data_IF_415373180921
#
_entry.id   IF_415373180921
#
_cell.length_a   1.000
_cell.length_b   1.000
_cell.length_c   1.000
_cell.angle_alpha   90.00
_cell.angle_beta   90.00
_cell.angle_gamma   90.00
#
_symmetry.space_group_name_H-M   'P 1'
#
loop_
_entity.id
_entity.type
_entity.pdbx_description
1 polymer ?
#
# COMPACT_ATOMS: atom_id res chain seq x y z
N UNK A 1 8.23 -36.46 -6.96
CA UNK A 1 7.97 -35.41 -7.59
C UNK A 1 6.71 -35.00 -7.01
N UNK A 2 7.07 -34.13 -5.85
CA UNK A 2 5.64 -33.86 -4.89
C UNK A 2 4.81 -32.42 -5.94
N UNK A 3 5.65 -31.69 -6.88
CA UNK A 3 4.73 -30.62 -7.09
C UNK A 3 4.46 -31.01 -8.82
N UNK A 4 3.51 -32.16 -9.27
CA UNK A 4 3.11 -32.34 -10.50
C UNK A 4 3.72 -31.48 -12.04
N UNK A 5 4.06 -31.79 -12.83
CA UNK A 5 4.30 -30.48 -13.62
C UNK A 5 3.47 -29.69 -14.40
N UNK A 6 2.12 -30.36 -14.50
CA UNK A 6 1.00 -29.43 -14.70
C UNK A 6 0.66 -27.88 -13.82
N UNK A 7 0.81 -28.65 -12.45
CA UNK A 7 0.88 -27.19 -11.27
C UNK A 7 1.90 -26.67 -11.03
N UNK A 8 3.03 -26.97 -11.87
CA UNK A 8 4.23 -25.56 -11.93
C UNK A 8 4.14 -24.55 -12.16
N UNK A 9 3.49 -24.49 -13.09
CA UNK A 9 3.69 -23.34 -13.87
C UNK A 9 2.31 -21.92 -13.36
N UNK A 10 1.17 -22.37 -12.78
CA UNK A 10 0.48 -21.60 -11.82
C UNK A 10 0.46 -21.69 -10.68
N UNK A 11 0.98 -22.20 -9.81
CA UNK A 11 1.07 -22.30 -7.83
C UNK A 11 2.40 -21.87 -7.71
N UNK A 12 2.77 -21.18 -6.83
CA UNK A 12 3.79 -20.27 -5.84
C UNK A 12 4.05 -20.93 -4.74
N UNK A 13 4.50 -22.30 -4.70
CA UNK A 13 4.94 -23.41 -3.67
C UNK A 13 6.22 -23.70 -3.66
N UNK A 14 6.61 -23.77 -2.24
CA UNK A 14 7.99 -24.35 -2.06
C UNK A 14 7.21 -25.56 -0.70
N UNK A 15 8.98 -26.31 -0.29
CA UNK A 15 8.58 -27.64 0.38
C UNK A 15 9.30 -26.38 1.73
N UNK A 16 8.93 -26.60 2.83
CA UNK A 16 9.81 -25.60 3.86
C UNK A 16 10.41 -26.82 5.08
N UNK A 17 11.51 -26.49 6.05
CA UNK A 17 11.60 -27.82 6.84
C UNK A 17 10.79 -26.80 8.09
N UNK A 18 9.91 -27.87 8.49
CA UNK A 18 8.90 -27.60 9.77
C UNK A 18 9.42 -26.50 11.11
N UNK A 19 9.28 -25.32 10.52
CA UNK A 19 9.36 -24.00 11.35
C UNK A 19 10.30 -23.56 11.40
N UNK A 20 10.65 -23.77 10.37
CA UNK A 20 12.18 -22.87 9.97
C UNK A 20 11.89 -22.34 8.98
N UNK A 21 12.66 -20.94 8.61
CA UNK A 21 12.83 -20.27 7.49
C UNK A 21 13.09 -20.77 6.21
N UNK A 22 13.64 -21.89 5.97
CA UNK A 22 14.00 -22.74 5.26
C UNK A 22 13.56 -23.78 4.00
N UNK A 23 13.71 -23.15 2.83
CA UNK A 23 12.49 -23.84 1.83
C UNK A 23 13.65 -24.35 0.85
N UNK A 24 13.04 -25.57 0.54
CA UNK A 24 14.00 -26.61 -0.46
C UNK A 24 12.69 -26.77 -1.66
N UNK A 25 12.78 -27.22 -2.75
CA UNK A 25 11.85 -28.41 -3.70
C UNK A 25 10.84 -27.11 -4.00
N UNK A 26 11.02 -26.44 -4.85
CA UNK A 26 10.05 -24.90 -5.47
C UNK A 26 9.51 -25.65 -6.41
N UNK A 27 8.35 -24.87 -6.47
CA UNK A 27 7.88 -24.59 -7.79
C UNK A 27 8.70 -23.96 -9.24
N UNK A 28 8.40 -23.99 -10.23
CA UNK A 28 8.88 -22.63 -11.22
C UNK A 28 8.85 -21.31 -10.65
N UNK A 29 7.34 -21.17 -10.52
CA UNK A 29 7.19 -19.79 -10.27
C UNK A 29 7.64 -19.37 -8.95
N UNK A 30 7.67 -20.08 -7.78
CA UNK A 30 8.98 -19.94 -6.74
C UNK A 30 9.67 -19.34 -6.69
N UNK A 31 11.04 -20.57 -8.06
CA UNK A 31 11.99 -20.39 -7.89
C UNK A 31 12.43 -18.85 -8.81
N UNK A 32 11.71 -18.15 -9.55
CA UNK A 32 11.62 -17.27 -10.43
C UNK A 32 11.32 -16.07 -9.36
N UNK A 33 10.18 -16.02 -8.53
CA UNK A 33 10.23 -15.01 -7.51
C UNK A 33 11.77 -14.83 -6.57
N UNK A 34 12.58 -16.08 -5.87
CA UNK A 34 13.39 -15.83 -5.33
C UNK A 34 14.90 -15.86 -5.87
N UNK A 35 15.04 -15.81 -7.38
CA UNK A 35 15.86 -15.52 -8.48
C UNK A 35 16.43 -13.94 -8.25
N UNK A 36 15.29 -13.25 -7.80
CA UNK A 36 15.21 -11.71 -7.66
C UNK A 36 16.09 -11.40 -6.42
N UNK A 37 16.15 -12.47 -5.48
CA UNK A 37 17.09 -12.06 -4.75
C UNK A 37 18.29 -12.70 -4.12
N UNK A 38 18.91 -13.33 -5.58
CA UNK A 38 20.15 -13.84 -5.55
C UNK A 38 19.64 -15.63 -5.25
N UNK A 39 18.75 -15.99 -4.76
CA UNK A 39 18.65 -17.19 -4.82
C UNK A 39 19.42 -17.92 -3.43
N UNK A 40 18.57 -17.41 -2.23
CA UNK A 40 18.79 -17.64 -0.92
C UNK A 40 17.46 -18.59 -0.96
N UNK A 41 18.06 -19.42 0.04
CA UNK A 41 16.96 -20.71 0.38
C UNK A 41 15.72 -20.29 1.79
N UNK A 42 16.55 -18.94 2.45
CA UNK A 42 16.07 -18.48 3.74
C UNK A 42 14.80 -17.25 2.97
N UNK A 43 14.12 -17.51 3.08
CA UNK A 43 13.39 -16.39 3.20
C UNK A 43 12.40 -15.25 4.51
N UNK A 44 13.04 -13.66 4.36
CA UNK A 44 12.37 -13.56 5.61
C UNK A 44 11.17 -13.04 5.31
N UNK A 45 10.19 -13.40 6.79
CA UNK A 45 8.76 -12.76 6.93
C UNK A 45 8.96 -11.35 7.31
N UNK A 46 7.85 -10.61 6.72
CA UNK A 46 7.33 -9.02 7.06
C UNK A 46 7.29 -9.20 9.15
N UNK A 47 8.08 -8.63 9.82
CA UNK A 47 7.52 -8.33 11.02
C UNK A 47 7.47 -9.55 11.98
N UNK A 48 8.28 -10.69 11.68
CA UNK A 48 8.33 -11.90 12.38
C UNK A 48 10.21 -12.00 12.46
N UNK A 49 10.40 -11.79 13.75
CA UNK A 49 11.40 -12.12 14.25
C UNK A 49 11.87 -13.60 14.84
N UNK A 50 12.75 -13.80 14.87
CA UNK A 50 13.40 -15.53 15.85
C UNK A 50 12.31 -15.99 16.78
N UNK A 51 12.59 -14.91 17.92
CA UNK A 51 11.56 -14.98 18.88
C UNK A 51 10.07 -15.36 18.36
N UNK A 52 9.12 -13.91 17.70
CA UNK A 52 8.05 -14.86 17.24
C UNK A 52 7.99 -15.47 16.83
N UNK A 53 8.61 -16.19 16.24
CA UNK A 53 8.81 -17.51 15.05
C UNK A 53 9.08 -19.05 16.16
N UNK A 54 9.55 -18.92 17.19
CA UNK A 54 9.78 -19.60 18.34
C UNK A 54 7.98 -19.83 19.07
N UNK A 55 7.88 -18.68 19.72
CA UNK A 55 6.28 -18.58 20.18
C UNK A 55 5.16 -19.26 19.28
N UNK A 56 5.49 -19.01 18.03
CA UNK A 56 4.55 -19.44 16.84
C UNK A 56 4.19 -21.01 16.77
N UNK A 57 5.89 -21.97 16.75
CA UNK A 57 5.95 -23.03 17.32
C UNK A 57 5.36 -23.89 18.24
N UNK A 58 5.56 -22.92 19.37
CA UNK A 58 5.03 -23.21 20.44
C UNK A 58 3.77 -23.58 20.48
N UNK A 59 2.84 -22.54 20.26
CA UNK A 59 2.18 -22.34 19.95
C UNK A 59 0.99 -23.64 19.26
N UNK A 60 1.60 -24.21 17.94
CA UNK A 60 1.30 -25.19 17.71
C UNK A 60 1.40 -26.65 18.48
N UNK A 61 2.03 -26.39 19.48
CA UNK A 61 2.20 -27.68 20.33
C UNK A 61 1.36 -27.48 21.12
N UNK A 62 1.28 -26.26 21.62
CA UNK A 62 -0.39 -25.76 22.46
C UNK A 62 -1.39 -26.23 22.47
N UNK A 63 -1.78 -26.43 20.43
CA UNK A 63 -2.77 -26.35 20.19
C UNK A 63 -3.02 -27.65 19.75
N UNK A 64 -1.99 -28.58 19.45
CA UNK A 64 -2.31 -29.91 19.30
C UNK A 64 -1.92 -30.82 21.01
N UNK A 65 -1.11 -30.56 21.73
CA UNK A 65 -1.35 -31.63 22.98
C UNK A 65 -2.27 -30.80 24.42
N UNK A 66 -2.26 -29.58 24.05
CA UNK A 66 -3.05 -28.69 25.40
C UNK A 66 -4.68 -28.24 24.77
N UNK A 67 -4.97 -28.23 24.16
CA UNK A 67 -6.34 -28.41 23.36
C UNK A 67 -6.36 -26.90 22.98
N UNK A 68 -5.55 -26.07 22.90
CA UNK A 68 -5.57 -24.45 22.75
C UNK A 68 -6.52 -24.71 21.24
N UNK A 69 -6.97 -22.84 21.03
CA UNK A 69 -6.79 -22.84 19.38
C UNK A 69 -6.67 -21.45 19.13
N UNK A 70 -5.44 -21.07 19.70
CA UNK A 70 -4.28 -20.31 19.15
C UNK A 70 -4.49 -19.79 17.54
N UNK A 71 -4.51 -18.97 16.97
CA UNK A 71 -4.41 -18.25 16.00
C UNK A 71 -3.49 -17.11 16.07
N UNK A 72 -2.85 -17.04 15.30
CA UNK A 72 -1.81 -15.67 14.85
C UNK A 72 -2.74 -15.32 13.63
N UNK A 73 -3.88 -14.19 13.53
CA UNK A 73 -4.48 -13.74 12.94
C UNK A 73 -3.86 -12.39 12.24
N UNK A 74 -2.36 -12.43 12.21
CA UNK A 74 -1.49 -11.58 11.97
C UNK A 74 -1.29 -12.23 10.01
N UNK A 75 -1.60 -11.60 9.11
CA UNK A 75 -1.34 -12.38 7.94
C UNK A 75 -0.12 -12.34 7.62
N UNK A 76 1.12 -13.28 7.50
CA UNK A 76 2.50 -13.30 7.17
C UNK A 76 2.71 -13.03 5.70
N UNK A 77 3.54 -12.21 5.70
CA UNK A 77 3.84 -11.67 4.65
C UNK A 77 5.49 -11.82 3.80
N UNK A 78 5.59 -11.91 3.06
CA UNK A 78 7.22 -12.29 1.86
C UNK A 78 7.15 -11.15 0.82
N UNK A 79 8.25 -9.91 1.44
CA UNK A 79 8.29 -8.70 0.42
C UNK A 79 9.49 -8.60 -0.29
N UNK A 80 9.10 -8.14 -1.75
CA UNK A 80 10.56 -8.94 -2.37
C UNK A 80 10.57 -7.47 -3.68
N UNK A 81 11.75 -6.93 -3.89
CA UNK A 81 11.45 -6.10 -5.40
C UNK A 81 11.93 -6.82 -6.39
N UNK A 82 11.47 -5.96 -7.19
CA UNK A 82 11.47 -7.20 -8.49
C UNK A 82 12.86 -6.48 -9.37
N UNK A 83 13.06 -6.90 -10.57
CA UNK A 83 14.10 -6.35 -11.48
C UNK A 83 13.43 -4.80 -11.45
N UNK A 84 12.51 -4.67 -11.73
CA UNK A 84 12.43 -2.82 -12.24
C UNK A 84 11.89 -1.94 -11.09
N UNK A 85 12.39 -2.68 -10.07
CA UNK A 85 12.11 -1.64 -8.55
C UNK A 85 11.06 -1.92 -8.00
N UNK A 86 10.11 -2.60 -8.28
CA UNK A 86 8.80 -2.50 -7.89
C UNK A 86 8.76 -3.54 -6.76
N UNK A 87 7.97 -3.31 -5.48
CA UNK A 87 7.88 -3.77 -4.41
C UNK A 87 6.77 -4.59 -4.12
N UNK A 88 6.87 -5.84 -4.78
CA UNK A 88 6.00 -7.04 -4.41
C UNK A 88 5.54 -7.51 -3.03
N UNK A 89 4.20 -7.81 -2.68
CA UNK A 89 4.28 -8.33 -1.62
C UNK A 89 2.78 -9.82 -1.85
N UNK A 90 4.22 -10.69 -1.22
CA UNK A 90 3.17 -11.80 -1.01
C UNK A 90 2.94 -12.46 0.42
N UNK A 91 1.67 -12.71 0.60
CA UNK A 91 0.96 -13.53 1.39
C UNK A 91 0.85 -14.68 1.87
N UNK A 92 2.13 -15.34 2.39
CA UNK A 92 2.44 -16.85 3.12
C UNK A 92 1.16 -17.24 3.61
N UNK A 93 1.02 -18.85 2.77
CA UNK A 93 0.25 -19.86 3.78
C UNK A 93 0.54 -20.92 4.09
N UNK A 94 1.07 -21.45 5.20
CA UNK A 94 1.83 -22.36 5.98
C UNK A 94 0.54 -23.68 6.20
N UNK A 95 0.97 -24.48 5.57
CA UNK A 95 -0.10 -26.02 5.63
C UNK A 95 1.64 -27.16 6.39
N UNK A 96 0.96 -27.61 7.39
CA UNK A 96 1.88 -28.54 8.16
C UNK A 96 0.62 -29.68 8.42
N UNK A 97 0.06 -30.25 7.78
CA UNK A 97 -0.56 -31.58 7.94
C UNK A 97 0.41 -32.50 7.57
N UNK A 98 1.54 -32.23 7.63
CA UNK A 98 2.61 -32.88 7.24
C UNK A 98 3.37 -33.19 8.42
N UNK A 99 3.65 -32.39 8.94
CA UNK A 99 4.01 -32.32 10.57
C UNK A 99 4.32 -33.46 11.52
N UNK A 100 4.77 -34.02 11.83
CA UNK A 100 4.42 -34.34 13.31
C UNK A 100 5.02 -34.23 14.53
N UNK A 101 4.73 -33.83 15.25
CA UNK A 101 4.93 -33.28 16.59
C UNK A 101 5.30 -34.14 17.80
N UNK A 102 6.22 -34.47 18.40
CA UNK A 102 6.54 -35.79 19.09
C UNK A 102 7.70 -35.02 20.83
N UNK A 103 7.41 -35.39 21.40
CA UNK A 103 7.93 -34.54 22.73
C UNK A 103 9.22 -35.29 23.29
N UNK A 104 10.45 -35.21 23.66
CA UNK A 104 11.23 -35.74 24.04
C UNK A 104 11.31 -35.69 25.42
N UNK A 105 12.76 -36.33 25.93
CA UNK A 105 12.83 -37.01 27.69
C UNK A 105 13.05 -35.47 27.94
N UNK A 106 13.30 -34.23 27.30
CA UNK A 106 13.06 -32.90 27.64
C UNK A 106 12.12 -31.89 28.00
N UNK A 107 11.00 -32.93 27.49
CA UNK A 107 9.88 -32.17 27.39
C UNK A 107 9.45 -31.60 28.68
N UNK A 108 8.93 -30.78 29.09
CA UNK A 108 7.70 -30.29 30.20
C UNK A 108 6.38 -30.43 29.97
N UNK A 109 5.71 -30.98 30.99
CA UNK A 109 4.53 -30.98 30.93
C UNK A 109 3.25 -29.92 31.92
N UNK A 110 2.53 -29.29 30.83
CA UNK A 110 2.22 -27.98 31.61
C UNK A 110 0.56 -28.12 32.37
N UNK A 111 0.76 -27.78 33.27
CA UNK A 111 -0.81 -27.49 33.84
C UNK A 111 -1.52 -26.37 33.02
N UNK A 112 -2.82 -26.44 33.22
CA UNK A 112 -3.38 -25.41 32.55
C UNK A 112 -3.33 -23.73 33.40
N UNK A 113 -3.07 -23.99 34.20
CA UNK A 113 -2.46 -22.56 35.05
C UNK A 113 -1.41 -21.92 34.29
N UNK A 114 -0.14 -23.16 34.13
CA UNK A 114 0.84 -22.55 33.31
C UNK A 114 0.26 -22.29 31.57
N UNK A 115 -0.08 -23.07 31.18
CA UNK A 115 -0.63 -22.65 29.31
C UNK A 115 -1.48 -21.02 29.75
N UNK A 116 -1.98 -20.91 30.65
CA UNK A 116 -2.74 -19.75 30.79
C UNK A 116 -1.74 -18.47 31.01
N UNK A 117 -1.02 -18.49 32.49
CA UNK A 117 0.42 -17.72 32.26
C UNK A 117 1.07 -17.65 30.53
N UNK A 118 1.39 -18.21 30.04
CA UNK A 118 2.10 -18.45 28.87
C UNK A 118 0.82 -17.25 27.61
N UNK A 119 -0.01 -17.43 27.83
CA UNK A 119 -1.00 -17.15 27.05
C UNK A 119 -1.10 -15.68 27.11
N UNK A 120 -1.22 -14.97 28.52
CA UNK A 120 -1.18 -13.80 29.33
C UNK A 120 -0.16 -12.96 29.19
N UNK A 121 1.22 -13.52 28.74
CA UNK A 121 2.77 -13.36 28.49
C UNK A 121 2.84 -13.26 27.02
N UNK A 122 2.67 -13.31 26.27
CA UNK A 122 2.86 -13.58 24.69
C UNK A 122 4.40 -13.31 24.42
N UNK A 123 4.69 -11.61 24.67
CA UNK A 123 6.02 -11.16 24.61
C UNK A 123 6.85 -11.78 25.72
N UNK A 124 6.57 -12.75 26.30
CA UNK A 124 7.67 -12.69 27.15
C UNK A 124 8.82 -13.95 26.73
N UNK A 125 9.34 -13.88 25.82
CA UNK A 125 9.81 -14.74 25.47
C UNK A 125 10.96 -15.62 26.53
N UNK A 126 11.76 -15.48 27.36
CA UNK A 126 12.20 -16.01 28.36
C UNK A 126 11.32 -16.90 29.08
N UNK A 127 10.03 -16.73 29.55
CA UNK A 127 8.93 -17.80 29.89
C UNK A 127 8.26 -18.63 28.81
N UNK A 128 8.62 -18.37 27.73
CA UNK A 128 8.21 -19.33 26.63
C UNK A 128 9.51 -20.56 26.21
N UNK A 129 10.57 -20.07 26.66
CA UNK A 129 12.27 -20.90 26.07
C UNK A 129 12.21 -21.72 27.72
N UNK A 130 11.49 -21.28 28.82
CA UNK A 130 11.24 -21.68 30.34
C UNK A 130 10.52 -22.93 30.18
N UNK A 131 9.39 -22.87 29.57
CA UNK A 131 8.60 -23.34 29.53
C UNK A 131 8.37 -25.28 28.02
N UNK A 132 8.94 -24.41 27.31
CA UNK A 132 9.32 -24.93 26.29
C UNK A 132 10.91 -25.49 26.02
N UNK A 133 11.80 -26.10 26.43
CA UNK A 133 13.05 -26.03 26.39
C UNK A 133 13.61 -26.05 25.27
N UNK A 134 14.57 -25.63 24.77
CA UNK A 134 15.14 -26.29 22.99
C UNK A 134 15.70 -27.64 23.28
N UNK A 135 15.43 -28.51 22.26
CA UNK A 135 15.15 -30.05 22.05
C UNK A 135 14.35 -30.61 22.82
N UNK A 136 12.96 -30.11 23.64
CA UNK A 136 12.35 -30.43 23.98
C UNK A 136 10.89 -31.29 23.17
N UNK A 137 10.96 -30.97 21.74
CA UNK A 137 9.87 -31.02 21.19
C UNK A 137 10.52 -31.61 19.75
N UNK A 138 10.07 -32.88 18.76
CA UNK A 138 10.91 -32.83 17.70
C UNK A 138 10.05 -32.36 16.54
N UNK A 139 9.86 -32.18 15.55
CA UNK A 139 8.91 -31.59 14.52
C UNK A 139 9.84 -32.65 13.12
N UNK A 140 9.06 -33.75 12.79
CA UNK A 140 9.42 -34.47 11.85
C UNK A 140 8.53 -34.27 10.53
N UNK A 141 9.22 -34.29 9.33
CA UNK A 141 8.35 -34.50 8.12
C UNK A 141 8.55 -33.05 7.64
N UNK A 142 7.64 -32.19 6.80
CA UNK A 142 7.64 -31.00 6.10
C UNK A 142 6.49 -30.23 6.36
N UNK A 143 6.60 -28.75 5.92
CA UNK A 143 5.44 -28.36 5.53
C UNK A 143 5.25 -27.89 4.21
N UNK A 144 4.07 -27.12 3.77
CA UNK A 144 4.31 -26.56 2.32
C UNK A 144 3.81 -25.01 2.34
N UNK A 145 4.67 -24.11 1.78
CA UNK A 145 4.66 -23.12 1.58
C UNK A 145 4.29 -22.30 0.82
N UNK A 146 3.08 -21.84 0.56
CA UNK A 146 2.42 -21.46 -0.35
C UNK A 146 2.27 -19.56 -0.64
N UNK A 147 2.70 -18.86 -1.64
CA UNK A 147 2.54 -17.66 -1.89
C UNK A 147 1.12 -17.41 -2.68
N UNK A 148 0.40 -16.21 -2.25
CA UNK A 148 -0.32 -15.47 -3.07
C UNK A 148 0.22 -14.07 -3.40
N UNK A 149 -0.22 -13.52 -4.35
CA UNK A 149 0.35 -12.16 -4.40
C UNK A 149 -0.95 -10.96 -4.42
N UNK A 150 -0.52 -10.65 -2.87
CA UNK A 150 -1.37 -9.73 -2.15
C UNK A 150 -0.55 -8.39 -2.73
N UNK A 151 0.09 -8.00 -3.54
CA UNK A 151 0.78 -6.87 -3.35
C UNK A 151 0.03 -5.56 -3.70
N UNK A 152 -1.55 -5.85 -4.49
CA UNK A 152 -2.44 -4.64 -4.39
C UNK A 152 -3.43 -3.97 -3.16
N UNK A 153 -3.37 -5.19 -2.11
CA UNK A 153 -3.83 -5.36 -1.08
C UNK A 153 -3.02 -5.04 -0.08
N UNK A 154 -2.04 -4.90 -0.15
CA UNK A 154 -0.58 -4.73 1.14
C UNK A 154 -0.70 -3.38 0.69
N UNK A 155 0.00 -3.26 -0.57
CA UNK A 155 -0.24 -1.30 -1.10
C UNK A 155 -0.94 -0.32 -0.78
N UNK A 156 -2.60 -0.38 -1.10
CA UNK A 156 -3.61 0.15 -0.25
C UNK A 156 -3.43 0.10 1.15
N UNK A 157 -3.36 -1.29 1.60
CA UNK A 157 -3.21 -1.05 3.57
C UNK A 157 -1.89 0.34 4.00
N UNK A 158 -0.96 0.17 3.51
CA UNK A 158 0.68 1.05 3.50
C UNK A 158 -0.14 1.80 3.16
N UNK A 159 -1.11 2.82 1.89
CA UNK A 159 -0.92 4.25 1.83
C UNK A 159 -2.56 4.43 2.72
N UNK A 160 -3.21 3.56 3.09
CA UNK A 160 -4.29 4.51 4.72
C UNK A 160 -3.15 4.44 5.39
N UNK A 161 -2.70 3.69 5.89
CA UNK A 161 -1.50 3.95 7.02
C UNK A 161 -1.00 5.31 7.01
N UNK A 162 -0.14 5.56 5.62
CA UNK A 162 0.63 6.81 5.39
C UNK A 162 -0.09 7.75 5.78
N UNK A 163 -1.56 7.85 4.77
CA UNK A 163 -2.25 8.62 5.00
C UNK A 163 -3.07 9.16 6.08
N UNK A 164 -2.90 8.11 7.44
CA UNK A 164 -3.38 8.59 8.29
C UNK A 164 -2.36 8.92 9.78
N UNK A 165 -1.00 8.96 9.32
CA UNK A 165 0.30 9.46 10.11
C UNK A 165 0.40 11.35 10.11
N UNK A 166 0.78 11.85 11.42
CA UNK A 166 0.94 13.49 11.43
C UNK A 166 1.66 14.07 10.57
N UNK A 167 1.55 15.65 10.16
CA UNK A 167 2.25 16.02 9.28
C UNK A 167 4.02 16.61 10.17
N UNK A 168 4.51 15.41 11.33
CA UNK A 168 5.50 15.89 11.53
C UNK A 168 6.48 14.77 10.68
N UNK A 169 5.59 13.80 10.41
CA UNK A 169 6.56 12.39 10.26
C UNK A 169 6.48 12.83 8.54
N UNK A 170 6.38 13.73 7.91
CA UNK A 170 5.47 13.58 6.33
C UNK A 170 6.39 14.10 5.41
N UNK A 171 8.07 14.41 5.53
CA UNK A 171 8.73 13.70 4.98
C UNK A 171 9.66 13.64 3.86
N UNK A 172 9.61 12.13 4.86
CA UNK A 172 9.77 11.20 4.00
C UNK A 172 8.98 10.17 2.88
N UNK A 173 7.63 10.89 3.05
CA UNK A 173 6.31 10.36 2.65
C UNK A 173 6.51 10.31 0.77
N UNK A 174 6.95 11.15 0.31
CA UNK A 174 6.41 11.39 -0.88
C UNK A 174 7.27 10.20 -2.10
N UNK A 175 8.21 10.16 -1.59
CA UNK A 175 8.99 8.51 -2.00
C UNK A 175 7.86 7.25 -2.34
N UNK A 176 7.67 7.32 -0.73
CA UNK A 176 6.63 5.89 -0.16
C UNK A 176 5.49 6.16 -1.10
N UNK A 177 4.42 7.46 -0.93
CA UNK A 177 3.48 7.50 -2.28
C UNK A 177 3.65 7.11 -3.20
N UNK A 178 4.40 7.71 -4.02
CA UNK A 178 4.79 7.16 -5.05
C UNK A 178 4.67 5.85 -5.38
N UNK A 179 6.30 4.84 -4.65
CA UNK A 179 6.32 3.84 -4.46
C UNK A 179 5.67 2.62 -4.41
N UNK A 180 4.13 3.21 -3.66
CA UNK A 180 3.21 2.52 -3.08
C UNK A 180 1.95 2.22 -4.59
N UNK A 181 2.28 3.66 -5.50
CA UNK A 181 1.27 3.19 -6.66
C UNK A 181 1.85 2.70 -7.96
N UNK A 182 3.04 3.25 -7.50
CA UNK A 182 3.87 1.57 -8.50
C UNK A 182 3.76 0.33 -8.34
N UNK A 183 3.54 -0.20 -7.15
CA UNK A 183 3.09 -1.18 -6.82
C UNK A 183 2.17 -1.43 -7.16
N UNK A 184 1.20 -0.76 -7.29
CA UNK A 184 -0.51 -1.16 -7.41
C UNK A 184 -0.74 -1.43 -8.58
N UNK A 185 -0.08 -0.50 -9.51
CA UNK A 185 0.12 -0.25 -11.13
C UNK A 185 0.71 -1.14 -11.64
N UNK A 186 2.05 -1.47 -11.15
CA UNK A 186 3.11 -2.24 -11.64
C UNK A 186 3.65 -1.53 -12.66
N UNK A 187 4.04 -0.04 -12.68
CA UNK A 187 4.65 0.79 -13.90
C UNK A 187 5.75 1.08 -12.86
N UNK A 188 6.90 0.95 -13.37
CA UNK A 188 8.28 1.45 -12.26
C UNK A 188 8.71 2.70 -12.60
N UNK A 189 8.11 3.78 -13.59
CA UNK A 189 7.88 4.96 -13.95
C UNK A 189 6.89 5.67 -14.07
N UNK A 190 5.84 4.85 -12.96
CA UNK A 190 5.02 5.96 -12.85
C UNK A 190 4.88 7.27 -11.70
N UNK A 191 4.87 8.67 -12.00
CA UNK A 191 4.53 9.31 -11.29
C UNK A 191 3.16 9.66 -11.14
N UNK A 192 2.87 10.22 -9.73
CA UNK A 192 1.76 10.89 -9.29
C UNK A 192 2.02 12.22 -8.94
N UNK A 193 0.85 12.42 -9.12
CA UNK A 193 0.44 14.18 -8.82
C UNK A 193 -1.10 14.48 -8.52
N UNK A 194 -1.49 15.39 -7.70
CA UNK A 194 -2.72 16.04 -6.91
C UNK A 194 -3.07 17.00 -7.36
N UNK A 195 -4.04 17.72 -7.62
CA UNK A 195 -4.67 18.94 -7.30
C UNK A 195 -5.56 19.15 -6.10
N UNK A 196 -5.48 20.30 -5.30
CA UNK A 196 -6.95 20.45 -4.71
C UNK A 196 -8.34 21.54 -5.67
N UNK A 197 -9.63 21.32 -5.46
CA UNK A 197 -10.43 22.14 -6.20
C UNK A 197 -11.14 22.98 -4.90
N UNK A 198 -10.98 24.51 -5.09
CA UNK A 198 -11.05 25.31 -4.37
C UNK A 198 -12.45 25.89 -5.42
N UNK A 199 -13.77 24.96 -4.62
CA UNK A 199 -15.09 25.86 -4.65
C UNK A 199 -15.25 27.33 -4.78
N UNK A 200 -15.05 27.94 -3.42
CA UNK A 200 -14.87 29.24 -3.26
C UNK A 200 -14.70 30.32 -4.69
N UNK A 201 -14.05 29.64 -5.66
CA UNK A 201 -12.66 30.67 -6.39
C UNK A 201 -12.95 30.00 -7.64
N UNK A 202 -13.35 28.84 -7.47
CA UNK A 202 -13.14 28.39 -8.72
C UNK A 202 -12.25 27.78 -9.33
N UNK A 203 -11.14 27.65 -8.76
CA UNK A 203 -9.77 27.71 -9.27
C UNK A 203 -9.29 26.00 -8.65
N UNK A 204 -8.13 25.35 -9.71
CA UNK A 204 -7.07 24.31 -9.02
C UNK A 204 -6.27 24.70 -8.46
N UNK A 205 -5.70 24.47 -7.04
CA UNK A 205 -4.65 24.55 -6.53
C UNK A 205 -3.72 23.53 -6.04
N UNK A 206 -2.29 24.34 -6.06
CA UNK A 206 -1.68 22.85 -5.43
C UNK A 206 -1.69 22.77 -4.11
N UNK A 207 -1.75 21.60 -3.15
CA UNK A 207 -1.69 21.04 -1.71
C UNK A 207 -0.96 22.04 -1.21
N UNK A 208 -0.84 23.14 -0.34
CA UNK A 208 -0.31 23.91 0.78
C UNK A 208 0.91 22.99 1.37
N UNK A 209 1.44 21.87 1.36
CA UNK A 209 2.25 20.92 2.01
C UNK A 209 3.40 20.53 0.66
N UNK A 210 2.94 21.33 -0.20
CA UNK A 210 3.67 20.62 -1.41
C UNK A 210 4.73 21.11 -2.01
N UNK A 211 5.61 21.79 -0.95
CA UNK A 211 6.53 22.64 -1.41
C UNK A 211 7.60 21.59 -2.19
N UNK A 212 7.73 20.32 -1.46
CA UNK A 212 8.31 19.55 -1.97
C UNK A 212 8.15 17.81 -2.46
N UNK A 213 6.70 17.41 -2.39
CA UNK A 213 6.03 16.45 -2.28
C UNK A 213 5.02 15.74 -3.08
N UNK A 214 4.21 16.21 -3.35
CA UNK A 214 3.38 16.13 -4.72
C UNK A 214 3.09 17.12 -5.48
N UNK A 215 3.73 16.74 -6.81
CA UNK A 215 3.71 17.58 -7.93
C UNK A 215 2.54 17.52 -8.73
N UNK A 216 2.07 18.68 -9.30
CA UNK A 216 0.98 18.63 -10.17
C UNK A 216 1.68 18.87 -11.76
N UNK A 217 1.41 17.85 -12.44
CA UNK A 217 1.62 18.17 -14.15
C UNK A 217 0.70 18.89 -15.19
N UNK A 218 -0.24 19.08 -14.19
CA UNK A 218 -1.59 20.01 -14.41
C UNK A 218 -1.33 21.24 -14.60
N UNK A 219 -0.74 21.89 -13.34
CA UNK A 219 -0.26 23.05 -12.78
C UNK A 219 0.92 23.33 -12.96
N UNK A 220 1.83 22.42 -13.34
CA UNK A 220 3.16 22.43 -13.66
C UNK A 220 4.07 23.70 -12.54
N UNK A 221 4.32 24.82 -13.28
CA UNK A 221 5.22 25.89 -12.61
C UNK A 221 4.24 26.91 -11.80
N UNK A 222 2.69 26.39 -12.06
CA UNK A 222 1.55 27.58 -11.45
C UNK A 222 1.13 27.10 -10.11
N UNK A 223 1.20 27.86 -9.24
CA UNK A 223 0.75 27.95 -8.05
C UNK A 223 -0.69 27.92 -7.86
N UNK A 224 -1.50 27.89 -8.72
CA UNK A 224 -3.10 28.50 -9.06
C UNK A 224 -3.37 29.04 -9.86
N UNK A 225 -4.28 28.28 -10.76
CA UNK A 225 -4.90 28.25 -12.20
C UNK A 225 -6.27 28.64 -11.61
N UNK A 226 -7.09 29.26 -12.45
CA UNK A 226 -8.89 29.12 -12.77
C UNK A 226 -9.23 28.32 -13.56
N UNK A 227 -10.53 27.96 -13.53
CA UNK A 227 -10.83 26.89 -14.00
C UNK A 227 -11.05 27.42 -15.79
N UNK A 228 -11.55 28.40 -16.08
CA UNK A 228 -11.90 29.15 -17.17
C UNK A 228 -9.71 29.07 -18.18
N UNK A 229 -9.00 29.32 -17.33
CA UNK A 229 -7.84 29.18 -17.78
C UNK A 229 -7.10 28.00 -17.67
N UNK A 230 -7.31 26.75 -17.27
CA UNK A 230 -6.95 25.77 -16.88
C UNK A 230 -6.88 24.84 -18.49
N UNK A 231 -5.97 24.21 -19.01
CA UNK A 231 -5.88 23.53 -20.08
C UNK A 231 -6.50 22.23 -20.13
N UNK A 232 -7.57 22.32 -19.06
CA UNK A 232 -8.80 21.31 -19.29
C UNK A 232 -10.01 21.80 -19.60
N UNK A 233 -10.50 23.36 -19.77
CA UNK A 233 -11.83 23.65 -19.58
C UNK A 233 -12.85 23.04 -20.35
N UNK A 234 -12.32 22.09 -21.95
CA UNK A 234 -12.58 21.15 -22.64
C UNK A 234 -13.58 20.28 -22.10
N UNK A 235 -12.50 19.53 -21.69
CA UNK A 235 -12.17 17.84 -21.45
C UNK A 235 -12.60 17.58 -20.08
N UNK A 236 -12.37 18.33 -19.32
CA UNK A 236 -12.35 18.16 -17.83
C UNK A 236 -13.76 18.34 -17.61
N UNK A 237 -14.65 19.63 -18.14
CA UNK A 237 -15.87 19.95 -17.41
C UNK A 237 -17.07 18.59 -17.65
N UNK A 238 -16.66 17.67 -18.85
CA UNK A 238 -17.03 16.16 -19.61
C UNK A 238 -16.79 15.26 -18.45
N UNK A 239 -15.88 15.39 -17.85
CA UNK A 239 -15.17 14.05 -17.15
C UNK A 239 -15.77 14.48 -15.40
N UNK A 240 -15.37 16.06 -15.55
CA UNK A 240 -16.43 15.97 -13.86
C UNK A 240 -17.54 15.62 -13.81
N UNK A 241 -18.25 16.38 -15.30
CA UNK A 241 -20.00 16.49 -15.31
C UNK A 241 -20.40 14.67 -15.19
N UNK A 242 -19.76 14.33 -16.00
CA UNK A 242 -19.53 12.80 -16.27
C UNK A 242 -18.97 11.49 -15.02
N UNK A 243 -18.48 12.57 -14.03
CA UNK A 243 -17.73 11.57 -13.02
C UNK A 243 -16.50 10.59 -13.27
N UNK A 244 -16.08 10.76 -14.62
CA UNK A 244 -15.23 9.67 -14.88
C UNK A 244 -13.66 10.16 -15.02
N UNK A 245 -13.12 9.85 -15.44
CA UNK A 245 -11.35 9.65 -15.33
C UNK A 245 -11.08 9.83 -16.99
N UNK A 246 -10.34 10.86 -17.05
CA UNK A 246 -9.96 11.13 -18.49
C UNK A 246 -8.70 10.57 -18.53
N UNK A 247 -8.70 9.70 -19.48
CA UNK A 247 -7.56 8.63 -20.14
C UNK A 247 -7.00 9.02 -21.17
N UNK A 248 -5.43 9.39 -21.29
CA UNK A 248 -4.89 9.74 -22.57
C UNK A 248 -3.62 8.42 -22.50
N UNK A 249 -4.13 7.20 -23.33
CA UNK A 249 -3.51 6.13 -22.85
C UNK A 249 -1.77 6.61 -24.22
N UNK A 250 -2.21 7.37 -25.23
CA UNK A 250 -1.09 7.92 -26.00
C UNK A 250 -0.95 9.43 -26.49
N UNK A 251 -0.34 9.83 -25.57
CA UNK A 251 -0.64 11.81 -25.82
C UNK A 251 0.03 12.07 -27.12
N UNK A 252 0.73 11.20 -27.75
CA UNK A 252 0.56 11.70 -29.51
C UNK A 252 -0.23 11.53 -30.07
N UNK A 253 -0.70 10.35 -30.38
CA UNK A 253 -1.92 9.87 -30.49
C UNK A 253 -3.13 10.87 -30.13
N UNK A 254 -3.59 11.29 -29.34
CA UNK A 254 -4.71 11.80 -28.90
C UNK A 254 -4.35 13.38 -29.37
N UNK A 255 -3.33 14.09 -29.49
CA UNK A 255 -3.14 15.27 -29.93
C UNK A 255 -3.54 15.43 -31.71
N UNK A 256 -3.19 14.20 -32.08
CA UNK A 256 -3.73 14.36 -33.67
C UNK A 256 -5.32 14.52 -33.54
N UNK A 257 -6.25 13.84 -32.25
CA UNK A 257 -7.91 13.66 -32.40
C UNK A 257 -8.75 14.99 -31.86
N UNK A 258 -7.24 15.50 -30.88
CA UNK A 258 -8.20 16.07 -30.15
C UNK A 258 -8.71 17.97 -30.45
N UNK A 259 -9.41 18.57 -29.95
CA UNK A 259 -9.15 19.98 -29.81
C UNK A 259 -8.35 20.43 -29.22
N UNK A 260 -8.18 20.09 -28.02
CA UNK A 260 -6.96 20.20 -26.91
C UNK A 260 -5.64 20.05 -27.07
N UNK A 261 -5.06 21.29 -27.94
CA UNK A 261 -3.74 20.28 -28.39
C UNK A 261 -2.92 21.00 -26.88
N UNK A 262 -3.42 22.18 -26.39
CA UNK A 262 -2.59 23.08 -25.35
C UNK A 262 -2.35 21.96 -24.08
N UNK A 263 -2.91 20.77 -23.45
CA UNK A 263 -3.06 19.98 -23.03
C UNK A 263 -1.75 18.97 -23.58
N UNK A 264 -1.92 18.27 -24.44
CA UNK A 264 -0.67 17.45 -25.47
C UNK A 264 0.41 17.86 -25.33
N UNK A 265 0.37 19.38 -25.90
CA UNK A 265 2.15 19.78 -26.01
C UNK A 265 2.52 20.21 -24.53
N UNK A 266 1.73 20.78 -23.37
CA UNK A 266 2.16 20.40 -22.42
C UNK A 266 2.54 19.63 -21.22
N UNK A 267 1.73 18.12 -21.79
CA UNK A 267 2.35 17.17 -21.09
C UNK A 267 3.28 16.64 -21.74
N UNK A 268 3.87 16.29 -23.52
CA UNK A 268 4.80 16.15 -24.07
C UNK A 268 5.86 17.07 -23.28
N UNK A 269 5.66 18.23 -23.46
CA UNK A 269 7.15 18.87 -23.08
C UNK A 269 7.39 18.65 -21.71
N UNK A 270 6.77 17.78 -20.73
CA UNK A 270 7.01 17.28 -19.34
C UNK A 270 7.58 15.98 -19.17
N UNK A 271 8.10 15.18 -21.13
CA UNK A 271 7.95 14.21 -21.20
C UNK A 271 7.39 13.10 -20.86
N UNK A 272 5.73 13.46 -20.64
CA UNK A 272 4.60 12.52 -20.41
C UNK A 272 4.26 11.88 -21.67
N UNK A 273 3.71 10.69 -22.10
CA UNK A 273 3.42 9.80 -23.21
C UNK A 273 2.53 9.08 -22.68
N UNK A 274 1.57 8.74 -21.16
CA UNK A 274 0.55 8.48 -21.18
C UNK A 274 0.05 9.17 -19.72
N UNK A 275 -0.82 9.49 -19.40
CA UNK A 275 -2.12 10.25 -18.54
C UNK A 275 -3.23 9.60 -17.84
N UNK A 276 -3.53 9.70 -16.86
CA UNK A 276 -5.38 9.40 -16.18
C UNK A 276 -5.18 9.99 -14.98
N UNK A 277 -6.16 11.24 -15.74
CA UNK A 277 -6.64 12.32 -14.60
C UNK A 277 -8.23 11.82 -13.92
N UNK A 278 -8.10 11.53 -12.84
CA UNK A 278 -9.27 11.15 -12.11
C UNK A 278 -9.95 12.06 -11.06
N UNK A 279 -11.19 12.62 -10.96
CA UNK A 279 -12.05 13.54 -10.16
C UNK A 279 -11.97 12.27 -8.76
N UNK A 280 -11.79 13.25 -8.07
CA UNK A 280 -12.04 12.87 -6.20
C UNK A 280 -13.56 13.57 -6.30
N UNK A 281 -13.88 12.93 -5.59
CA UNK A 281 -15.43 13.58 -5.19
C UNK A 281 -16.03 12.63 -4.21
N UNK A 282 -17.15 13.76 -3.61
CA UNK A 282 -17.72 13.30 -2.49
C UNK A 282 -18.96 14.23 -2.55
N UNK A 283 -20.06 12.99 -2.10
CA UNK A 283 -21.22 13.95 -2.19
C UNK A 283 -21.70 14.95 -3.34
N UNK A 284 -21.67 14.18 -4.76
CA UNK A 284 -21.41 15.32 -6.26
C UNK A 284 -20.67 15.97 -5.72
N UNK A 285 -19.51 16.52 -5.13
CA UNK A 285 -18.78 18.31 -4.79
C UNK A 285 -17.81 17.30 -5.33
N UNK A 286 -16.44 17.99 -6.28
CA UNK A 286 -15.37 17.81 -6.69
C UNK A 286 -14.81 18.27 -5.54
N UNK A 287 -13.46 17.49 -4.85
CA UNK A 287 -12.47 18.01 -4.31
C UNK A 287 -10.66 18.29 -4.16
N UNK A 288 -10.74 17.60 -5.79
CA UNK A 288 -9.64 17.51 -6.37
C UNK A 288 -9.45 16.94 -7.35
N UNK A 289 -8.32 16.53 -7.90
CA UNK A 289 -8.32 15.75 -8.98
C UNK A 289 -6.92 14.82 -8.62
N UNK A 290 -6.83 13.76 -9.24
CA UNK A 290 -5.30 12.74 -9.30
C UNK A 290 -4.62 12.82 -10.45
N UNK A 291 -3.55 12.90 -10.80
CA UNK A 291 -2.63 12.75 -11.80
C UNK A 291 -2.14 11.49 -12.00
N UNK A 292 -2.08 10.57 -12.88
CA UNK A 292 -1.25 9.05 -12.98
C UNK A 292 -0.94 9.57 -14.09
N UNK A 293 0.98 9.55 -14.22
CA UNK A 293 1.41 9.73 -15.47
C UNK A 293 2.41 9.17 -16.08
N UNK A 294 2.92 8.96 -17.03
CA UNK A 294 4.22 8.42 -17.66
C UNK A 294 4.99 8.46 -18.54
N UNK A 295 6.09 8.02 -19.18
CA UNK A 295 6.88 8.50 -20.23
C UNK A 295 6.76 7.72 -21.19
N UNK A 296 6.01 6.45 -20.90
CA UNK A 296 5.95 5.15 -21.75
C UNK A 296 4.50 5.69 -22.53
N UNK A 297 4.20 5.24 -23.66
CA UNK A 297 3.07 5.76 -23.94
C UNK A 297 2.36 3.79 -23.89
N UNK A 298 0.94 4.07 -23.59
CA UNK A 298 -0.26 3.12 -23.78
C UNK A 298 0.22 1.94 -22.19
N UNK A 299 0.83 2.52 -21.07
CA UNK A 299 1.39 1.85 -20.14
C UNK A 299 0.08 2.35 -19.49
N UNK A 300 -0.78 3.24 -19.34
CA UNK A 300 -1.87 3.97 -18.71
C UNK A 300 -2.84 3.58 -19.59
N UNK A 301 -3.69 3.06 -19.09
CA UNK A 301 -5.39 2.95 -19.25
C UNK A 301 -6.57 2.37 -18.67
N UNK A 302 -7.55 2.25 -19.46
CA UNK A 302 -8.88 2.20 -18.80
C UNK A 302 -8.73 1.20 -17.67
N UNK A 303 -7.87 -0.08 -18.08
CA UNK A 303 -8.03 -0.99 -16.76
C UNK A 303 -7.03 -0.41 -15.54
N UNK A 304 -5.95 0.59 -15.61
CA UNK A 304 -5.09 0.92 -14.76
C UNK A 304 -6.19 1.82 -14.21
N UNK A 305 -7.06 3.06 -14.94
CA UNK A 305 -7.75 3.78 -14.23
C UNK A 305 -9.02 3.39 -13.08
N UNK A 306 -9.39 2.02 -13.59
CA UNK A 306 -10.43 1.02 -12.62
C UNK A 306 -9.58 0.96 -11.06
N UNK A 307 -8.49 1.12 -11.01
CA UNK A 307 -7.61 0.23 -9.78
C UNK A 307 -7.59 1.79 -9.02
N UNK A 308 -8.07 3.32 -9.86
CA UNK A 308 -7.99 4.33 -8.34
C UNK A 308 -9.45 4.39 -8.01
N UNK A 309 -10.90 4.00 -8.58
CA UNK A 309 -11.92 3.37 -7.35
C UNK A 309 -10.98 2.62 -6.12
N UNK A 310 -10.11 1.90 -5.82
CA UNK A 310 -10.00 1.43 -4.14
C UNK A 310 -9.09 2.07 -4.17
N UNK A 311 -8.59 3.19 -4.38
CA UNK A 311 -7.49 4.40 -3.91
C UNK A 311 -8.52 5.28 -3.26
N UNK A 312 -9.53 6.11 -4.29
CA UNK A 312 -10.13 7.27 -4.01
C UNK A 312 -10.61 7.68 -2.77
N UNK A 313 -11.05 6.83 -1.95
CA UNK A 313 -12.30 6.73 -0.85
C UNK A 313 -11.08 7.26 0.69
N UNK A 314 -9.90 6.90 0.49
CA UNK A 314 -8.86 7.09 1.26
C UNK A 314 -8.28 8.30 1.12
N UNK A 315 -8.38 8.55 -0.36
CA UNK A 315 -7.50 10.31 -0.85
C UNK A 315 -8.64 11.07 -0.14
N UNK A 316 -10.24 10.67 -0.53
CA UNK A 316 -11.54 12.09 0.21
C UNK A 316 -11.24 11.71 1.78
N UNK A 317 -11.47 10.86 2.60
CA UNK A 317 -10.71 11.22 3.85
C UNK A 317 -10.00 11.73 4.55
N UNK A 318 -8.69 11.39 3.93
CA UNK A 318 -7.51 12.59 3.32
C UNK A 318 -8.28 14.22 3.52
N UNK A 319 -8.55 14.11 2.56
CA UNK A 319 -8.54 15.19 2.08
C UNK A 319 -9.96 16.61 3.13
N UNK A 320 -10.61 15.54 3.05
CA UNK A 320 -11.94 16.04 4.41
C UNK A 320 -11.02 16.74 5.80
N UNK A 321 -10.67 15.46 6.45
CA UNK A 321 -9.63 15.81 7.03
C UNK A 321 -8.74 17.06 7.28
N UNK A 322 -7.67 17.16 6.32
CA UNK A 322 -7.23 18.38 6.25
C UNK A 322 -8.05 19.68 6.00
N UNK A 323 -9.07 19.83 5.48
CA UNK A 323 -9.76 21.02 5.23
C UNK A 323 -10.30 20.92 6.74
N UNK A 324 -10.86 20.25 7.59
CA UNK A 324 -11.34 19.89 9.27
C UNK A 324 -10.19 20.81 9.98
N UNK A 325 -8.96 20.18 9.50
CA UNK A 325 -7.50 20.47 10.85
C UNK A 325 -7.32 22.28 10.07
N UNK A 326 -7.48 22.25 8.94
CA UNK A 326 -7.25 24.05 8.34
C UNK A 326 -8.15 25.00 9.11
N UNK A 327 -9.66 24.41 8.81
CA UNK A 327 -10.92 24.88 9.36
C UNK A 327 -10.51 25.53 11.17
N UNK A 328 -10.70 24.51 11.77
CA UNK A 328 -9.46 24.38 13.30
C UNK A 328 -8.43 25.61 13.61
N UNK A 329 -7.37 25.19 12.60
CA UNK A 329 -6.36 26.33 13.03
C UNK A 329 -6.61 28.05 12.97
N UNK A 330 -7.75 28.06 11.58
CA UNK A 330 -7.91 29.42 11.38
C UNK A 330 -9.02 29.94 12.39
N UNK A 331 -10.08 28.61 12.92
CA UNK A 331 -10.53 29.15 13.96
C UNK A 331 -9.75 29.65 15.16
N UNK A 332 -8.78 28.82 15.36
CA UNK A 332 -7.42 28.93 16.43
C UNK A 332 -7.02 30.74 16.66
N UNK A 333 -6.77 30.55 15.57
CA UNK A 333 -5.72 31.71 15.17
C UNK A 333 -7.00 33.15 15.58
N UNK A 334 -8.27 32.78 14.70
CA UNK A 334 -9.01 33.75 14.86
C UNK A 334 -9.32 33.83 16.03
N UNK A 335 -9.41 33.25 17.18
CA UNK A 335 -10.09 33.28 18.66
C UNK A 335 -8.67 33.71 19.57
N UNK A 336 -7.11 34.04 18.92
CA UNK A 336 -6.37 33.94 19.93
C UNK A 336 -5.88 35.51 19.85
N UNK A 337 -6.44 35.89 18.17
CA UNK A 337 -5.96 37.65 17.33
C UNK A 337 -7.00 38.40 17.08
N UNK A 338 -8.36 37.96 17.36
CA UNK A 338 -9.42 38.46 16.77
C UNK A 338 -10.88 38.16 17.85
N UNK A 339 -11.22 38.71 18.56
CA UNK A 339 -12.35 38.65 19.31
C UNK A 339 -13.63 38.66 18.63
N UNK A 340 -13.52 39.75 17.55
CA UNK A 340 -14.94 39.38 16.64
C UNK A 340 -14.55 39.52 15.62
N UNK A 341 -15.06 38.64 14.33
CA UNK A 341 -14.81 38.60 13.39
C UNK A 341 -16.09 37.68 13.02
N UNK A 342 -16.71 38.49 12.21
CA UNK A 342 -18.18 37.74 11.35
C UNK A 342 -17.36 36.86 10.33
N UNK A 343 -18.42 35.58 10.66
CA UNK A 343 -18.36 34.48 10.12
C UNK A 343 -18.60 34.52 8.17
N UNK A 344 -18.46 35.63 7.96
CA UNK A 344 -18.52 35.84 6.08
C UNK A 344 -17.25 36.60 6.23
N UNK A 345 -16.56 36.58 6.94
CA UNK A 345 -14.62 36.87 6.49
C UNK A 345 -14.58 35.60 6.68
N UNK A 346 -13.96 34.56 7.76
CA UNK A 346 -13.81 33.60 7.54
C UNK A 346 -12.71 32.96 6.52
N UNK A 347 -13.09 32.98 4.99
CA UNK A 347 -12.55 32.51 3.96
C UNK A 347 -11.52 33.41 3.87
N UNK A 348 -11.42 34.61 3.75
CA UNK A 348 -10.08 35.21 3.17
C UNK A 348 -9.10 34.69 4.27
N UNK A 349 -8.75 34.08 5.04
CA UNK A 349 -8.23 34.20 6.35
C UNK A 349 -7.64 32.38 5.83
N UNK A 350 -8.35 32.26 5.36
CA UNK A 350 -7.38 30.21 4.81
C UNK A 350 -6.17 31.13 4.06
N UNK A 351 -6.17 32.03 3.34
CA UNK A 351 -5.35 32.44 2.01
C UNK A 351 -4.09 33.04 2.88
N UNK A 352 -4.12 33.00 3.90
CA UNK A 352 -2.90 34.04 4.57
C UNK A 352 -2.48 32.34 5.44
#
# INVERSE_FOLDING_TARGET
DLFPTALTHNEIKAVAIPFQNLTFNYTERFKKILQHQGFTPEFSIRDVDDDQLYIMNCALILNEFYGQKINFNKPLFFDIQDQNGIMNHYRILYNADFVEITPTEKSLTLTQEEVHELLDNYDNIDLWKAKFPKESWILKGFGIVSLYDATTESAISNLKSNLLKSEIEKAEYVDEFETIFRSVFRIPELRVGFILYNQEENTFVKPPYSDETLSSYLLFNEQELSCSDSLFSCCFEEAIAEKKSLIIADVDQYLLQTENKALCEHLLSQGIKSAVFSPVIKNNVLLGVIELVAPTARVLNSLNAEKLYLIIPYLVDTIERHNTDILHQVEAVIQREYTAIHPSVYWKFRKE
#
